data_IF_117659616386
#
_entry.id   IF_117659616386
#
_cell.length_a   1.000
_cell.length_b   1.000
_cell.length_c   1.000
_cell.angle_alpha   90.00
_cell.angle_beta   90.00
_cell.angle_gamma   90.00
#
_symmetry.space_group_name_H-M   'P 1'
#
loop_
_entity.id
_entity.type
_entity.pdbx_description
1 polymer ?
#
# COMPACT_ATOMS: atom_id res chain seq x y z
N UNK A 1 -57.38 -9.84 -0.93
CA UNK A 1 -56.12 -8.93 -1.76
C UNK A 1 -55.55 -8.85 -0.37
N UNK A 2 -53.90 -8.97 -0.95
CA UNK A 2 -52.94 -9.18 0.53
C UNK A 2 -52.36 -8.12 1.10
N UNK A 3 -52.13 -8.05 1.55
CA UNK A 3 -51.27 -6.68 2.92
C UNK A 3 -50.28 -6.43 2.38
N UNK A 4 -50.11 -5.35 1.82
CA UNK A 4 -49.35 -4.18 1.26
C UNK A 4 -48.00 -3.93 2.25
N UNK A 5 -47.06 -4.80 1.69
CA UNK A 5 -45.81 -4.99 2.53
C UNK A 5 -45.20 -3.35 2.45
N UNK A 6 -45.15 -2.26 2.40
CA UNK A 6 -44.95 -1.33 2.63
C UNK A 6 -43.28 -1.51 3.87
N UNK A 7 -42.20 -2.37 3.09
CA UNK A 7 -41.05 -2.49 4.07
C UNK A 7 -40.40 -1.36 4.26
N UNK A 8 -40.84 -0.77 6.04
CA UNK A 8 -40.00 -0.01 6.56
C UNK A 8 -38.66 -0.26 6.22
N UNK A 9 -37.93 0.12 5.06
CA UNK A 9 -36.50 -0.03 5.42
C UNK A 9 -36.05 1.16 6.14
N UNK A 10 -36.26 1.10 7.60
CA UNK A 10 -34.83 1.97 8.45
C UNK A 10 -33.91 2.09 8.04
N UNK A 11 -33.91 3.22 7.22
CA UNK A 11 -32.06 3.71 6.61
C UNK A 11 -31.41 3.93 7.72
N UNK A 12 -30.96 2.73 8.03
CA UNK A 12 -29.78 2.72 9.18
C UNK A 12 -28.64 3.56 8.94
N UNK A 13 -28.58 5.15 9.13
CA UNK A 13 -27.60 5.61 9.52
C UNK A 13 -26.21 5.63 8.51
N UNK A 14 -26.23 6.04 7.16
CA UNK A 14 -25.00 5.70 6.31
C UNK A 14 -24.14 7.14 7.03
N UNK A 15 -22.83 6.47 7.33
CA UNK A 15 -21.93 7.02 7.63
C UNK A 15 -21.26 7.66 6.36
N UNK A 16 -21.82 8.84 5.69
CA UNK A 16 -21.03 9.29 4.74
C UNK A 16 -19.59 9.78 4.64
N UNK A 17 -18.61 9.78 4.03
CA UNK A 17 -17.57 9.72 4.10
C UNK A 17 -17.08 10.46 2.95
N UNK A 18 -17.61 11.87 2.48
CA UNK A 18 -17.46 12.93 0.99
C UNK A 18 -15.64 13.01 0.77
N UNK A 19 -15.26 12.42 0.22
CA UNK A 19 -13.70 12.96 -0.28
C UNK A 19 -13.98 14.29 -0.75
N UNK A 20 -13.28 15.17 0.14
CA UNK A 20 -13.21 16.54 -0.04
C UNK A 20 -12.08 17.25 -1.73
N UNK A 21 -12.32 17.75 -2.57
CA UNK A 21 -11.57 18.05 -3.44
C UNK A 21 -11.72 17.53 -4.78
N UNK A 22 -12.36 18.02 -5.81
CA UNK A 22 -11.95 17.88 -6.81
C UNK A 22 -10.09 17.54 -7.54
N UNK A 23 -9.49 16.68 -7.71
CA UNK A 23 -8.56 16.64 -9.04
C UNK A 23 -8.64 17.23 -9.82
N UNK A 24 -6.99 18.03 -10.43
CA UNK A 24 -6.94 18.23 -11.38
C UNK A 24 -6.26 17.29 -12.22
N UNK A 25 -4.99 16.59 -11.48
CA UNK A 25 -4.14 15.18 -11.95
C UNK A 25 -4.75 14.05 -12.35
N UNK A 26 -5.64 13.73 -13.80
CA UNK A 26 -6.22 13.28 -14.20
C UNK A 26 -5.25 11.86 -14.69
N UNK A 27 -3.55 12.25 -14.48
CA UNK A 27 -2.96 11.21 -14.74
C UNK A 27 -2.69 10.25 -13.93
N UNK A 28 -2.34 11.41 -12.66
CA UNK A 28 -2.10 10.40 -11.12
C UNK A 28 -3.20 9.57 -10.99
N UNK A 29 -4.65 9.95 -11.30
CA UNK A 29 -6.27 9.08 -11.34
C UNK A 29 -5.72 7.80 -11.78
N UNK A 30 -5.68 7.93 -13.03
CA UNK A 30 -5.53 6.88 -14.31
C UNK A 30 -4.61 5.59 -13.27
N UNK A 31 -3.15 6.27 -12.60
CA UNK A 31 -1.73 5.49 -12.70
C UNK A 31 -2.05 5.07 -11.03
N UNK A 32 -3.06 5.88 -10.67
CA UNK A 32 -3.41 5.31 -9.13
C UNK A 32 -2.28 6.00 -8.27
N UNK A 33 -2.16 6.38 -8.66
CA UNK A 33 -0.51 7.38 -7.64
C UNK A 33 -1.05 8.68 -7.09
N UNK A 34 -2.43 8.98 -7.21
CA UNK A 34 -2.65 10.25 -6.56
C UNK A 34 -2.94 10.05 -4.91
N UNK A 35 -3.10 11.27 -4.13
CA UNK A 35 -3.54 10.48 -2.94
C UNK A 35 -4.76 9.90 -2.71
N UNK A 36 -4.39 8.46 -1.94
CA UNK A 36 -5.79 7.64 -0.64
C UNK A 36 -6.15 8.53 0.32
N UNK A 37 -7.26 8.71 0.51
CA UNK A 37 -7.93 8.75 1.79
C UNK A 37 -7.86 7.75 2.53
N UNK A 38 -7.80 7.47 3.76
CA UNK A 38 -8.24 6.75 4.75
C UNK A 38 -9.24 6.95 5.49
N UNK A 39 -10.39 6.15 5.70
CA UNK A 39 -11.35 6.63 6.78
C UNK A 39 -11.20 5.16 8.07
N UNK A 40 -11.04 5.65 9.21
CA UNK A 40 -11.41 4.67 10.52
C UNK A 40 -12.61 4.51 11.08
N UNK A 41 -13.02 2.96 10.18
CA UNK A 41 -14.49 3.05 10.95
C UNK A 41 -14.25 1.67 12.58
N UNK A 42 -15.28 1.95 13.20
CA UNK A 42 -15.55 1.04 14.33
C UNK A 42 -16.75 0.36 14.05
N UNK A 43 -15.98 -0.85 13.49
CA UNK A 43 -17.35 -2.15 13.25
C UNK A 43 -17.53 -3.06 14.14
N UNK A 44 -18.70 -3.18 14.58
CA UNK A 44 -19.58 -4.34 15.61
C UNK A 44 -19.47 -5.71 15.34
N UNK A 45 -19.31 -6.24 15.94
CA UNK A 45 -19.17 -7.76 15.32
C UNK A 45 -20.44 -8.89 15.35
N UNK A 46 -21.55 -8.00 15.45
CA UNK A 46 -22.66 -8.36 15.32
C UNK A 46 -23.46 -7.44 14.16
N UNK A 47 -22.89 -6.77 13.92
CA UNK A 47 -24.18 -6.07 12.79
C UNK A 47 -23.79 -5.76 11.21
N UNK A 48 -24.13 -6.73 10.06
CA UNK A 48 -24.28 -6.28 9.04
C UNK A 48 -23.57 -5.11 8.56
N UNK A 49 -23.21 -4.64 7.57
CA UNK A 49 -22.98 -3.40 7.38
C UNK A 49 -22.88 -3.55 5.82
N UNK A 50 -23.65 -2.31 4.59
CA UNK A 50 -23.50 -2.37 3.78
C UNK A 50 -22.94 -1.42 3.22
N UNK A 51 -21.56 -2.01 2.14
CA UNK A 51 -20.39 -0.74 1.78
C UNK A 51 -21.22 -0.39 0.20
N UNK A 52 -21.52 0.85 0.50
CA UNK A 52 -21.66 1.52 -0.52
C UNK A 52 -20.95 2.68 -1.22
N UNK A 53 -20.43 2.54 -2.19
CA UNK A 53 -19.88 3.42 -3.07
C UNK A 53 -20.38 4.02 -4.58
N UNK A 54 -20.69 5.53 -3.83
CA UNK A 54 -20.77 6.49 -5.28
C UNK A 54 -20.11 7.14 -5.75
N UNK A 55 -19.98 7.39 -6.88
CA UNK A 55 -19.22 8.09 -7.67
C UNK A 55 -20.01 8.57 -8.45
N UNK A 56 -19.38 9.95 -7.96
CA UNK A 56 -19.67 11.83 -9.55
C UNK A 56 -18.92 12.10 -10.72
N UNK A 57 -19.35 12.36 -11.69
CA UNK A 57 -18.87 13.10 -12.16
C UNK A 57 -17.86 14.21 -11.41
N UNK A 58 -16.85 14.22 -12.36
CA UNK A 58 -15.72 15.20 -12.00
C UNK A 58 -16.64 16.59 -11.93
N UNK A 59 -16.84 17.65 -11.16
CA UNK A 59 -17.09 18.89 -11.60
C UNK A 59 -16.70 20.02 -12.62
N UNK A 60 -15.03 19.81 -12.77
CA UNK A 60 -14.17 20.27 -13.83
C UNK A 60 -13.52 19.58 -14.59
N UNK A 61 -13.39 19.66 -15.85
CA UNK A 61 -13.41 19.44 -17.15
C UNK A 61 -11.96 18.52 -17.22
N UNK A 62 -12.04 17.56 -16.78
CA UNK A 62 -11.31 16.64 -16.78
C UNK A 62 -11.86 15.13 -17.51
N UNK A 63 -12.61 14.93 -17.95
CA UNK A 63 -13.27 13.91 -18.25
C UNK A 63 -13.28 13.01 -18.65
N UNK A 64 -12.25 12.29 -19.18
CA UNK A 64 -11.50 11.35 -20.41
C UNK A 64 -11.14 10.20 -19.18
N UNK A 65 -10.71 10.36 -18.14
CA UNK A 65 -10.19 9.10 -17.02
C UNK A 65 -10.93 9.12 -16.24
N UNK A 66 -11.93 8.04 -16.36
CA UNK A 66 -12.65 7.24 -14.83
C UNK A 66 -11.51 6.33 -14.63
N UNK A 67 -11.02 6.06 -13.62
CA UNK A 67 -10.68 5.14 -12.90
C UNK A 67 -11.02 4.71 -11.64
N UNK A 68 -11.84 3.61 -11.28
CA UNK A 68 -12.59 2.80 -10.28
C UNK A 68 -11.94 2.14 -9.47
N UNK A 69 -11.44 1.84 -7.85
CA UNK A 69 -10.46 1.32 -7.60
C UNK A 69 -11.70 0.47 -6.33
N UNK A 70 -12.30 -0.86 -6.15
CA UNK A 70 -12.97 -1.07 -4.93
C UNK A 70 -11.86 -0.48 -3.42
N UNK A 71 -13.20 0.13 -2.73
CA UNK A 71 -11.83 0.53 -1.59
C UNK A 71 -11.35 -0.85 -0.89
N UNK A 72 -10.34 -0.54 -0.02
CA UNK A 72 -9.92 -1.91 0.36
C UNK A 72 -9.99 -1.43 2.04
N UNK A 73 -10.58 -2.70 2.49
CA UNK A 73 -10.63 -3.13 3.75
C UNK A 73 -9.84 -3.85 4.87
N UNK A 74 -8.92 -3.53 5.27
CA UNK A 74 -8.05 -3.81 6.23
C UNK A 74 -8.10 -3.68 7.93
N UNK A 75 -8.29 -4.47 8.79
CA UNK A 75 -8.13 -4.62 10.16
C UNK A 75 -7.37 -3.66 10.63
N UNK A 76 -7.45 -2.49 11.63
CA UNK A 76 -6.39 -2.12 12.40
C UNK A 76 -5.51 -3.06 13.01
N UNK A 77 -5.96 -4.47 13.26
CA UNK A 77 -4.96 -5.05 14.02
C UNK A 77 -4.02 -6.23 12.72
N UNK A 78 -4.57 -6.34 12.04
CA UNK A 78 -3.61 -6.52 10.54
C UNK A 78 -2.28 -5.14 10.57
N UNK A 79 -3.06 -4.18 10.09
CA UNK A 79 -2.27 -2.71 10.24
C UNK A 79 -1.08 -2.62 11.27
N UNK A 80 -1.50 -3.04 12.55
CA UNK A 80 -0.29 -3.20 13.77
C UNK A 80 0.28 -3.66 13.90
N UNK A 81 0.16 -5.39 13.24
CA UNK A 81 1.03 -6.46 13.34
C UNK A 81 2.52 -5.72 12.77
N UNK A 82 3.56 -5.90 13.75
CA UNK A 82 5.03 -5.64 13.96
C UNK A 82 5.78 -6.46 13.04
N UNK A 83 5.22 -6.70 11.85
CA UNK A 83 5.76 -7.52 11.14
C UNK A 83 7.52 -7.07 10.59
N UNK A 84 8.16 -6.52 10.98
CA UNK A 84 9.63 -6.13 10.98
C UNK A 84 10.38 -6.93 12.20
N UNK A 85 9.70 -6.89 13.44
CA UNK A 85 10.01 -7.82 14.49
C UNK A 85 9.46 -9.35 13.86
N UNK A 86 8.48 -9.66 13.32
CA UNK A 86 8.44 -10.96 13.17
C UNK A 86 9.98 -11.55 12.10
N UNK A 87 9.73 -10.80 10.88
CA UNK A 87 10.58 -10.80 10.01
C UNK A 87 12.96 -11.05 10.94
N UNK A 88 12.32 -10.03 11.51
CA UNK A 88 13.86 -10.31 11.97
C UNK A 88 14.26 -11.45 12.65
N UNK A 89 13.10 -12.06 14.04
CA UNK A 89 13.16 -12.94 14.77
C UNK A 89 12.87 -14.48 13.95
N UNK A 90 12.63 -14.20 12.69
CA UNK A 90 12.46 -15.68 11.69
C UNK A 90 13.87 -15.40 11.19
N UNK A 91 14.71 -14.46 11.02
CA UNK A 91 16.00 -14.69 10.35
C UNK A 91 17.17 -15.04 11.43
N UNK A 92 16.70 -14.59 12.70
CA UNK A 92 18.11 -15.34 14.12
C UNK A 92 17.59 -16.46 13.93
N UNK A 93 16.70 -17.01 13.73
CA UNK A 93 16.17 -18.37 14.11
C UNK A 93 17.01 -19.83 12.92
N UNK A 94 17.32 -19.00 11.65
CA UNK A 94 17.48 -19.50 10.35
C UNK A 94 19.38 -19.54 9.97
N UNK A 95 19.21 -20.47 9.19
CA UNK A 95 20.91 -20.42 9.03
C UNK A 95 20.76 -19.64 8.10
N UNK A 96 19.88 -19.03 7.29
CA UNK A 96 20.40 -18.31 6.46
C UNK A 96 18.82 -17.73 5.97
N UNK A 97 18.84 -16.01 5.62
CA UNK A 97 17.85 -15.50 5.68
C UNK A 97 18.06 -15.23 4.07
N UNK A 98 17.15 -14.70 3.03
CA UNK A 98 16.90 -14.30 1.95
C UNK A 98 15.72 -13.31 2.11
N UNK A 99 15.80 -11.72 1.77
CA UNK A 99 14.93 -11.30 2.00
C UNK A 99 14.54 -10.04 0.78
N UNK A 100 13.43 -10.35 0.49
CA UNK A 100 12.95 -9.53 -0.83
C UNK A 100 12.39 -8.40 -0.64
N UNK A 101 12.78 -7.68 -1.24
CA UNK A 101 13.29 -5.84 -1.33
C UNK A 101 13.47 -4.96 -2.84
N UNK A 102 12.14 -4.20 -2.69
CA UNK A 102 12.28 -3.40 -4.30
C UNK A 102 11.07 -2.48 -4.21
N UNK A 103 10.98 -1.87 -5.76
CA UNK A 103 9.72 -1.50 -6.02
C UNK A 103 8.87 -2.13 -6.21
N UNK A 104 7.56 -2.15 -6.01
CA UNK A 104 6.08 -2.43 -6.54
C UNK A 104 6.29 -2.14 -8.08
N UNK A 105 5.28 -3.03 -8.82
CA UNK A 105 4.65 -2.69 -10.11
C UNK A 105 4.07 -0.89 -10.33
N UNK A 106 3.55 -0.57 -9.13
CA UNK A 106 2.92 0.79 -9.33
C UNK A 106 3.87 2.16 -8.94
N UNK A 107 4.96 1.49 -8.19
CA UNK A 107 6.36 2.42 -8.25
C UNK A 107 7.09 3.02 -9.67
N UNK A 108 7.10 1.90 -9.94
CA UNK A 108 7.56 2.22 -11.52
C UNK A 108 6.57 1.85 -13.02
N UNK A 109 6.06 3.10 -12.65
CA UNK A 109 4.65 2.84 -13.84
C UNK A 109 5.31 4.16 -14.79
N UNK A 110 4.99 3.32 -16.03
CA UNK A 110 4.97 3.94 -17.45
C UNK A 110 4.56 5.12 -17.69
N UNK A 111 5.00 6.57 -17.80
CA UNK A 111 5.43 7.71 -18.16
C UNK A 111 5.50 8.69 -16.71
N UNK A 112 5.47 7.94 -15.75
CA UNK A 112 6.09 8.77 -14.56
C UNK A 112 7.91 8.12 -14.41
N UNK A 113 8.57 9.33 -14.47
CA UNK A 113 9.41 9.00 -13.61
C UNK A 113 9.74 8.88 -11.74
N UNK A 114 10.66 8.34 -11.09
CA UNK A 114 10.89 8.21 -9.68
C UNK A 114 11.24 9.89 -9.74
N UNK A 115 11.31 10.26 -8.44
CA UNK A 115 11.44 11.67 -7.46
C UNK A 115 13.06 11.24 -6.99
N UNK A 116 13.26 10.01 -6.65
CA UNK A 116 14.71 9.24 -5.46
C UNK A 116 14.39 8.24 -6.02
N UNK A 117 15.81 7.53 -6.16
CA UNK A 117 16.28 6.05 -5.96
C UNK A 117 16.73 5.19 -5.01
N UNK A 118 15.79 5.82 -3.72
CA UNK A 118 15.80 5.18 -2.69
C UNK A 118 14.90 3.80 -2.57
N UNK A 119 15.21 2.96 -1.82
CA UNK A 119 14.10 1.79 -1.47
C UNK A 119 12.76 2.45 -1.06
N UNK A 120 11.42 1.76 -1.47
CA UNK A 120 10.01 2.22 -1.57
C UNK A 120 10.05 1.97 -0.14
N UNK A 121 8.45 2.67 0.38
CA UNK A 121 7.99 3.23 1.54
C UNK A 121 8.85 4.14 2.23
N UNK A 122 9.36 5.05 2.34
CA UNK A 122 10.29 5.98 3.24
C UNK A 122 11.58 5.27 4.02
N UNK A 123 12.25 4.01 3.78
CA UNK A 123 12.88 3.05 5.40
C UNK A 123 12.38 2.65 5.88
N UNK A 124 10.83 1.73 5.78
CA UNK A 124 10.86 0.38 6.09
C UNK A 124 11.33 -0.83 5.55
N UNK A 125 11.78 -0.19 4.58
CA UNK A 125 12.75 -1.49 3.78
C UNK A 125 14.15 -1.60 4.10
N UNK A 126 14.91 -0.34 4.10
CA UNK A 126 15.98 0.03 5.04
C UNK A 126 16.40 -0.52 6.22
N UNK A 127 15.26 -0.55 7.48
CA UNK A 127 15.17 -0.71 8.38
C UNK A 127 15.14 -2.25 9.01
N UNK A 128 13.91 -3.04 7.36
CA UNK A 128 14.76 -4.38 7.33
C UNK A 128 15.67 -4.96 7.30
N UNK A 129 16.71 -4.56 6.14
CA UNK A 129 17.03 -4.95 5.53
C UNK A 129 18.56 -5.17 7.05
N UNK A 130 18.73 -3.95 7.73
CA UNK A 130 19.45 -3.57 9.05
C UNK A 130 19.40 -4.11 9.99
N UNK A 131 18.12 -4.23 10.02
CA UNK A 131 17.38 -5.56 11.19
C UNK A 131 18.29 -6.85 10.70
N UNK A 132 18.09 -7.54 9.89
CA UNK A 132 18.48 -8.58 9.20
C UNK A 132 19.36 -8.83 9.58
N UNK A 133 20.54 -8.41 8.70
CA UNK A 133 21.79 -8.28 8.92
C UNK A 133 22.34 -8.09 10.24
N UNK A 134 21.74 -7.68 11.16
CA UNK A 134 22.09 -7.50 12.48
C UNK A 134 22.75 -8.85 12.96
N UNK A 135 21.12 -9.78 12.61
CA UNK A 135 20.83 -11.17 13.64
C UNK A 135 21.40 -12.10 12.55
N UNK A 136 21.12 -12.41 11.49
CA UNK A 136 21.57 -13.14 10.64
C UNK A 136 23.01 -12.64 9.47
N UNK A 137 24.25 -11.85 10.07
CA UNK A 137 25.10 -11.70 8.92
C UNK A 137 25.58 -12.72 7.75
N UNK A 138 25.37 -12.59 6.71
CA UNK A 138 26.10 -13.04 5.50
C UNK A 138 27.80 -13.15 6.03
N UNK A 139 28.18 -15.13 6.51
CA UNK A 139 29.41 -15.05 6.27
C UNK A 139 30.97 -14.43 5.40
N UNK A 140 31.75 -13.91 6.26
CA UNK A 140 32.15 -12.91 5.29
C UNK A 140 33.52 -13.25 3.74
N UNK A 141 32.96 -14.33 3.26
CA UNK A 141 34.00 -15.58 2.39
C UNK A 141 33.89 -14.78 1.17
N UNK A 142 33.11 -13.89 0.87
CA UNK A 142 33.22 -13.32 -0.54
C UNK A 142 34.04 -11.68 -0.36
N UNK A 143 34.53 -11.24 -0.14
CA UNK A 143 35.46 -10.03 -0.74
C UNK A 143 36.82 -10.70 -1.18
N UNK A 144 36.94 -11.34 -2.85
CA UNK A 144 37.73 -11.34 -3.10
C UNK A 144 38.28 -9.84 -3.95
N UNK A 145 39.48 -9.65 -3.08
CA UNK A 145 40.52 -8.53 -3.78
C UNK A 145 40.04 -8.02 -5.20
N UNK A 146 39.85 -6.91 -5.72
CA UNK A 146 39.77 -6.66 -6.92
C UNK A 146 40.71 -6.07 -6.80
N UNK A 147 41.96 -6.42 -7.37
CA UNK A 147 43.32 -6.75 -7.98
C UNK A 147 42.80 -5.57 -8.92
N UNK A 148 43.33 -4.44 -8.48
CA UNK A 148 43.27 -3.49 -9.39
C UNK A 148 44.67 -3.87 -10.22
N UNK A 149 44.84 -4.09 -11.17
CA UNK A 149 45.44 -4.56 -12.47
C UNK A 149 45.50 -3.44 -13.17
N UNK A 150 46.37 -2.80 -13.07
CA UNK A 150 47.02 -1.68 -13.88
C UNK A 150 47.19 -1.95 -15.45
N UNK A 151 46.59 -1.38 -16.15
CA UNK A 151 47.24 -1.33 -17.40
C UNK A 151 48.46 -0.35 -17.21
N UNK A 152 49.33 -0.92 -18.19
CA UNK A 152 50.36 0.09 -18.45
C UNK A 152 50.32 -0.61 -20.20
N UNK A 153 49.81 0.10 -20.89
CA UNK A 153 50.12 0.32 -22.36
C UNK A 153 50.10 1.67 -23.06
#
# INVERSE_FOLDING_TARGET
MEPDIAALTTSFRTEEFPRTGATNDSVGVLLGVQHEERVLFKFKSSKPYDLVMETHPSPVNNAELTNLHPPWVLSQEEMKQNVLAKGTNLAQEADVAVVFVGNTKQWETEGQDLSFLTLPANGPHDRLITSVVAVNPIPSWSTSQASQSSYHG
#
